data_IF_211934915960
#
_entry.id   IF_211934915960
#
_cell.length_a   1.000
_cell.length_b   1.000
_cell.length_c   1.000
_cell.angle_alpha   90.00
_cell.angle_beta   90.00
_cell.angle_gamma   90.00
#
_symmetry.space_group_name_H-M   'P 1'
#
loop_
_entity.id
_entity.type
_entity.pdbx_description
1 polymer ?
#
# COMPACT_ATOMS: atom_id res chain seq x y z
N UNK A 1 8.92 -6.60 11.98
CA UNK A 1 8.96 -6.21 10.54
C UNK A 1 9.98 -5.09 10.61
N UNK A 2 11.10 -4.91 9.38
CA UNK A 2 12.39 -4.24 9.19
C UNK A 2 11.11 -2.75 8.52
N UNK A 3 10.99 -1.79 8.78
CA UNK A 3 10.80 -0.59 8.64
C UNK A 3 12.10 0.44 8.08
N UNK A 4 12.24 0.90 6.62
CA UNK A 4 13.13 1.06 6.22
C UNK A 4 11.80 2.51 5.15
N UNK A 5 12.77 3.77 5.24
CA UNK A 5 12.54 4.74 3.83
C UNK A 5 12.58 4.09 2.71
N UNK A 6 11.71 3.51 2.27
CA UNK A 6 11.93 2.86 0.83
C UNK A 6 12.36 3.98 -0.28
N UNK A 7 13.73 3.17 -1.11
CA UNK A 7 14.20 4.15 -2.42
C UNK A 7 13.91 3.25 -3.45
N UNK A 8 13.82 3.67 -4.49
CA UNK A 8 13.93 3.28 -6.01
C UNK A 8 14.67 1.94 -6.20
N UNK A 9 16.26 2.67 -5.34
CA UNK A 9 17.08 1.48 -5.46
C UNK A 9 17.26 0.26 -5.02
N UNK A 10 16.23 0.36 -3.73
CA UNK A 10 16.25 -0.73 -2.66
C UNK A 10 15.33 -1.85 -3.27
N UNK A 11 14.67 -0.92 -3.78
CA UNK A 11 12.79 -1.77 -4.33
C UNK A 11 13.73 -2.60 -5.18
N UNK A 12 14.46 -1.94 -6.20
CA UNK A 12 15.08 -3.08 -7.73
C UNK A 12 15.61 -4.10 -7.29
N UNK A 13 16.42 -4.06 -6.00
CA UNK A 13 17.47 -4.99 -5.41
C UNK A 13 16.50 -6.14 -4.64
N UNK A 14 14.90 -5.80 -4.80
CA UNK A 14 14.60 -6.76 -3.57
C UNK A 14 14.12 -8.33 -4.52
N UNK A 15 14.39 -9.17 -4.35
CA UNK A 15 14.30 -10.56 -4.51
C UNK A 15 13.50 -11.57 -3.68
N UNK A 16 12.83 -12.43 -4.33
CA UNK A 16 11.49 -13.28 -4.11
C UNK A 16 12.53 -14.35 -3.09
N UNK A 17 11.77 -14.36 -2.04
CA UNK A 17 12.54 -15.68 -0.96
C UNK A 17 11.78 -16.69 -0.70
N UNK A 18 10.81 -16.83 -1.73
CA UNK A 18 9.73 -18.18 -1.57
C UNK A 18 8.54 -18.15 -0.63
N UNK A 19 8.31 -16.87 0.03
CA UNK A 19 7.46 -16.46 0.80
C UNK A 19 7.15 -14.80 0.59
N UNK A 20 5.74 -14.77 0.45
CA UNK A 20 5.48 -13.23 0.68
C UNK A 20 6.16 -12.39 1.80
N UNK A 21 6.25 -11.55 1.39
CA UNK A 21 6.77 -10.40 2.29
C UNK A 21 6.46 -9.02 1.99
N UNK A 22 6.15 -8.22 3.07
CA UNK A 22 5.53 -6.95 3.04
C UNK A 22 6.76 -5.84 3.64
N UNK A 23 7.38 -5.22 2.78
CA UNK A 23 8.32 -4.50 3.53
C UNK A 23 7.32 -3.09 3.55
N UNK A 24 7.56 -2.53 4.54
CA UNK A 24 6.77 -1.33 4.92
C UNK A 24 7.53 0.06 4.65
N UNK A 25 7.13 0.98 4.13
CA UNK A 25 7.34 2.27 4.16
C UNK A 25 7.62 3.35 5.49
N UNK A 26 8.95 3.76 6.00
CA UNK A 26 9.07 4.73 7.42
C UNK A 26 8.30 6.66 6.66
N UNK A 27 8.27 6.65 5.59
CA UNK A 27 8.24 7.93 5.24
C UNK A 27 6.42 8.19 5.49
N UNK A 28 5.74 6.90 4.81
CA UNK A 28 3.98 7.08 5.00
C UNK A 28 3.97 5.80 5.75
N UNK A 29 3.14 5.78 6.58
CA UNK A 29 2.78 4.81 7.63
C UNK A 29 1.63 4.30 7.22
N UNK A 30 1.98 3.08 7.19
CA UNK A 30 0.23 1.97 6.04
C UNK A 30 0.82 1.69 4.89
N UNK A 31 1.72 2.39 4.66
CA UNK A 31 2.31 1.42 2.38
C UNK A 31 3.33 0.76 2.99
N UNK A 32 2.92 -0.28 1.88
CA UNK A 32 3.53 -1.85 2.02
C UNK A 32 4.25 -1.91 0.57
N UNK A 33 5.13 -2.29 0.16
CA UNK A 33 5.75 -2.87 -0.99
C UNK A 33 5.74 -4.33 -0.64
N UNK A 34 4.35 -4.96 -1.57
CA UNK A 34 4.52 -6.49 -0.96
C UNK A 34 5.17 -7.41 -2.06
N UNK A 35 5.84 -8.13 -1.90
CA UNK A 35 6.86 -8.81 -2.51
C UNK A 35 6.48 -10.63 -2.29
N UNK A 36 5.79 -10.93 -3.73
CA UNK A 36 5.11 -12.25 -3.53
C UNK A 36 6.23 -12.81 -3.95
N UNK A 37 6.18 -14.65 -3.74
CA UNK A 37 7.06 -15.41 -3.75
C UNK A 37 7.55 -15.42 -5.25
N UNK A 38 6.75 -15.53 -6.33
CA UNK A 38 6.85 -14.97 -7.67
C UNK A 38 7.84 -14.21 -8.20
N UNK A 39 7.87 -12.87 -7.21
CA UNK A 39 9.14 -11.87 -7.29
C UNK A 39 7.73 -10.34 -7.33
N UNK A 40 6.79 -10.46 -7.81
CA UNK A 40 5.87 -9.88 -8.02
C UNK A 40 5.73 -8.69 -6.66
N UNK A 41 5.68 -7.46 -7.30
CA UNK A 41 5.78 -6.15 -6.33
C UNK A 41 4.50 -5.21 -6.12
N UNK A 42 3.80 -5.41 -5.45
CA UNK A 42 2.65 -4.95 -5.34
C UNK A 42 2.25 -3.88 -4.49
N UNK A 43 1.67 -2.77 -4.26
CA UNK A 43 1.83 -1.61 -3.33
C UNK A 43 0.46 -1.86 -2.72
N UNK A 44 0.56 -1.57 -1.28
CA UNK A 44 -0.69 -1.60 -0.84
C UNK A 44 -0.32 -0.54 0.30
N UNK A 45 -1.89 -0.18 0.83
CA UNK A 45 -2.21 0.82 1.85
C UNK A 45 -2.71 0.53 3.28
N UNK A 46 -2.16 -0.10 4.59
CA UNK A 46 -3.10 -0.68 5.30
C UNK A 46 -3.68 0.56 6.07
N UNK A 47 -4.66 0.64 6.89
CA UNK A 47 -5.59 1.50 7.69
C UNK A 47 -6.55 0.94 8.45
N UNK A 48 -7.07 1.45 9.21
CA UNK A 48 -8.09 1.26 10.26
C UNK A 48 -9.38 1.85 10.00
N UNK A 49 -10.65 1.08 9.78
CA UNK A 49 -12.12 1.68 9.57
C UNK A 49 -12.44 0.75 11.20
N UNK A 50 -13.15 1.42 12.12
CA UNK A 50 -14.34 1.02 13.07
C UNK A 50 -13.46 -0.45 13.68
N UNK A 51 -11.75 0.23 13.90
CA UNK A 51 -11.51 -0.70 14.35
C UNK A 51 -10.98 -2.08 13.92
N UNK A 52 -11.30 -2.32 12.71
CA UNK A 52 -10.64 -3.16 11.83
C UNK A 52 -9.76 -2.81 10.63
N UNK A 53 -8.25 -3.51 10.50
CA UNK A 53 -7.72 -3.49 9.63
C UNK A 53 -8.40 -3.61 8.11
N UNK A 54 -8.11 -2.86 7.20
CA UNK A 54 -8.12 -2.44 6.34
C UNK A 54 -6.82 -2.44 5.52
N UNK A 55 -7.04 -3.18 4.39
CA UNK A 55 -5.49 -3.43 3.20
C UNK A 55 -6.22 -2.62 1.60
N UNK A 56 -5.50 -1.32 1.38
CA UNK A 56 -6.18 -1.72 -0.30
C UNK A 56 -4.94 -1.66 -1.13
N UNK A 57 -5.30 -2.59 -2.44
CA UNK A 57 -4.10 -2.19 -3.24
C UNK A 57 -3.98 -0.89 -4.30
N UNK A 58 -3.25 -0.70 -3.83
CA UNK A 58 -2.46 0.76 -5.14
C UNK A 58 -2.13 0.45 -6.06
N UNK A 59 -1.68 -0.53 -6.90
CA UNK A 59 -0.93 -1.01 -8.00
C UNK A 59 0.33 -1.69 -7.93
N UNK A 60 1.01 -2.14 -8.89
CA UNK A 60 2.35 -3.16 -9.29
C UNK A 60 3.63 -1.83 -9.49
N UNK A 61 4.60 -2.16 -8.63
CA UNK A 61 5.70 -1.81 -9.17
C UNK A 61 6.03 -2.57 -10.81
N UNK A 62 7.03 -2.27 -11.26
CA UNK A 62 7.52 -0.46 -11.27
C UNK A 62 6.50 0.58 -12.32
N UNK A 63 5.00 0.07 -12.93
CA UNK A 63 4.14 0.96 -13.19
C UNK A 63 3.80 2.02 -12.70
N UNK A 64 3.42 1.47 -11.54
CA UNK A 64 2.97 2.70 -10.08
C UNK A 64 4.40 3.03 -9.38
N UNK A 65 4.83 4.52 -9.52
CA UNK A 65 6.90 4.38 -8.78
C UNK A 65 6.19 4.34 -7.40
N UNK A 66 7.19 4.52 -6.51
CA UNK A 66 7.53 4.93 -5.02
C UNK A 66 7.19 6.03 -4.99
N UNK A 67 6.78 7.45 -5.16
CA UNK A 67 6.56 8.48 -5.81
C UNK A 67 4.91 8.51 -5.77
N UNK A 68 4.47 7.85 -6.98
CA UNK A 68 3.06 8.29 -7.24
C UNK A 68 2.33 7.07 -6.01
N UNK A 69 3.00 5.86 -5.22
CA UNK A 69 2.60 5.56 -4.50
C UNK A 69 2.30 5.92 -3.10
N UNK A 70 3.50 6.98 -2.58
CA UNK A 70 3.03 7.55 -1.34
C UNK A 70 2.41 8.67 -1.69
N UNK A 71 1.96 9.25 -2.77
CA UNK A 71 1.16 10.36 -3.23
C UNK A 71 -0.62 9.64 -3.14
N UNK A 72 -0.55 8.42 -3.61
CA UNK A 72 -2.08 7.74 -3.82
C UNK A 72 -1.87 7.17 -1.69
N UNK A 73 -1.53 6.82 -1.20
CA UNK A 73 -1.34 6.27 -0.29
C UNK A 73 -1.53 7.86 1.20
N UNK A 74 -0.92 8.55 0.82
CA UNK A 74 -1.57 10.00 1.74
C UNK A 74 -2.73 10.09 1.21
N UNK A 75 -3.16 10.20 0.19
CA UNK A 75 -4.51 10.88 -0.24
C UNK A 75 -5.44 9.80 0.43
N UNK A 76 -5.59 8.62 0.21
CA UNK A 76 -6.22 7.18 1.34
C UNK A 76 -6.08 7.39 2.32
N UNK A 77 -5.50 7.47 3.25
CA UNK A 77 -5.03 8.15 5.01
C UNK A 77 -5.36 9.20 4.94
N UNK A 78 -5.42 10.37 4.43
CA UNK A 78 -6.51 11.73 4.74
C UNK A 78 -7.34 11.66 4.33
N UNK A 79 -8.34 10.57 3.36
CA UNK A 79 -9.55 10.66 3.27
C UNK A 79 -10.18 9.47 4.47
N UNK A 80 -9.78 8.63 4.77
CA UNK A 80 -9.53 7.89 5.57
C UNK A 80 -10.10 8.85 7.23
N UNK A 81 -8.79 9.54 7.79
CA UNK A 81 -8.75 9.93 8.54
C UNK A 81 -9.75 11.42 8.87
N UNK A 82 -10.34 12.47 7.48
CA UNK A 82 -11.20 13.24 7.51
C UNK A 82 -13.04 12.60 7.97
N UNK A 83 -12.92 11.39 6.91
CA UNK A 83 -14.49 10.63 6.68
C UNK A 83 -14.60 9.68 7.35
N UNK A 84 -13.46 8.73 8.08
CA UNK A 84 -14.02 7.44 8.80
C UNK A 84 -14.49 6.65 8.16
N UNK A 85 -14.84 6.70 6.91
CA UNK A 85 -15.22 5.33 6.06
C UNK A 85 -14.06 4.92 5.05
N UNK A 86 -14.01 3.88 4.82
CA UNK A 86 -13.43 2.71 4.05
C UNK A 86 -13.82 2.95 2.63
N UNK A 87 -12.52 3.87 1.92
CA UNK A 87 -12.65 4.07 0.57
C UNK A 87 -12.96 3.03 -0.29
N UNK A 88 -12.60 1.69 -0.61
CA UNK A 88 -13.11 0.42 -0.98
C UNK A 88 -14.63 -0.08 -0.73
N UNK A 89 -14.84 0.34 0.18
CA UNK A 89 -16.55 0.24 0.62
C UNK A 89 -17.26 1.31 -0.41
N UNK A 90 -16.75 2.45 -0.30
CA UNK A 90 -17.66 3.75 -1.02
C UNK A 90 -17.39 3.29 -2.57
N UNK A 91 -16.11 3.20 -2.76
CA UNK A 91 -16.21 2.95 -4.38
C UNK A 91 -16.89 2.17 -4.83
N UNK A 92 -17.32 0.55 -3.86
CA UNK A 92 -18.42 -0.61 -3.81
C UNK A 92 -20.17 0.25 -4.56
N UNK A 93 -20.15 0.95 -3.28
CA UNK A 93 -21.11 1.97 -3.53
C UNK A 93 -21.73 2.57 -4.96
N UNK A 94 -20.57 3.11 -5.19
CA UNK A 94 -20.29 4.24 -6.83
C UNK A 94 -20.64 3.22 -7.42
N UNK A 95 -20.38 1.90 -7.68
CA UNK A 95 -20.37 1.02 -8.53
C UNK A 95 -21.54 0.53 -8.66
N UNK A 96 -22.24 0.40 -7.81
CA UNK A 96 -23.87 -0.16 -7.62
C UNK A 96 -25.02 1.17 -7.56
N UNK A 97 -24.40 2.58 -7.66
CA UNK A 97 -25.21 3.25 -7.78
C UNK A 97 -25.43 4.21 -9.12
#
# INVERSE_FOLDING_TARGET
MPTLALTDRHIKTLKPTGQRVDHFDRRVTGLALRLAASGRKTWCVFFRVNRRLRRMTLGHYPAVTLHAARTKARQILAEVALHGTDPAAHRLETRHG
#
